data_IF_553437091966
#
_entry.id   IF_553437091966
#
_cell.length_a   1.000
_cell.length_b   1.000
_cell.length_c   1.000
_cell.angle_alpha   90.00
_cell.angle_beta   90.00
_cell.angle_gamma   90.00
#
_symmetry.space_group_name_H-M   'P 1'
#
loop_
_entity.id
_entity.type
_entity.pdbx_description
1 polymer ?
#
# COMPACT_ATOMS: atom_id res chain seq x y z
N UNK A 1 -17.44 48.43 -16.99
CA UNK A 1 -15.84 47.50 -16.78
C UNK A 1 -15.96 46.47 -15.79
N UNK A 2 -17.01 45.71 -15.51
CA UNK A 2 -17.84 44.84 -14.59
C UNK A 2 -17.21 43.38 -15.34
N UNK A 3 -16.89 43.60 -16.88
CA UNK A 3 -16.41 42.56 -17.93
C UNK A 3 -15.01 42.32 -17.61
N UNK A 4 -13.89 43.71 -17.41
CA UNK A 4 -12.85 43.56 -17.31
C UNK A 4 -12.43 43.11 -16.11
N UNK A 5 -13.37 43.32 -14.79
CA UNK A 5 -12.37 42.77 -13.66
C UNK A 5 -12.49 41.44 -13.63
N UNK A 6 -13.74 40.33 -14.20
CA UNK A 6 -13.82 39.50 -14.11
C UNK A 6 -13.36 38.59 -14.73
N UNK A 7 -12.64 39.02 -16.46
CA UNK A 7 -11.96 38.53 -17.47
C UNK A 7 -10.63 38.56 -16.81
N UNK A 8 -10.28 39.35 -16.11
CA UNK A 8 -8.43 39.53 -15.63
C UNK A 8 -8.34 38.69 -14.90
N UNK A 9 -9.45 38.01 -13.40
CA UNK A 9 -9.05 37.13 -12.84
C UNK A 9 -9.56 35.70 -13.14
N UNK A 10 -10.25 35.69 -14.20
CA UNK A 10 -10.72 34.56 -14.71
C UNK A 10 -9.14 33.94 -15.68
N UNK A 11 -8.37 35.05 -16.34
CA UNK A 11 -6.83 34.80 -16.86
C UNK A 11 -6.06 33.91 -15.31
N UNK A 12 -6.11 34.52 -14.40
CA UNK A 12 -5.33 34.32 -13.52
C UNK A 12 -5.84 32.50 -12.60
N UNK A 13 -6.86 32.20 -13.58
CA UNK A 13 -7.25 30.93 -13.50
C UNK A 13 -7.96 30.89 -11.34
N UNK A 14 -8.42 32.26 -11.26
CA UNK A 14 -9.17 32.41 -9.82
C UNK A 14 -11.17 32.50 -10.02
N UNK A 15 -11.23 31.46 -9.96
CA UNK A 15 -12.90 30.77 -10.58
C UNK A 15 -13.61 31.75 -8.94
N UNK A 16 -13.41 31.80 -7.84
CA UNK A 16 -13.84 32.50 -7.15
C UNK A 16 -13.43 33.49 -6.94
N UNK A 17 -12.52 34.49 -6.86
CA UNK A 17 -12.25 35.84 -6.93
C UNK A 17 -13.18 36.58 -8.05
N UNK A 18 -13.14 35.83 -8.88
CA UNK A 18 -13.71 36.35 -10.37
C UNK A 18 -14.94 36.35 -10.18
N UNK A 19 -16.07 35.21 -9.78
CA UNK A 19 -17.33 35.30 -8.92
C UNK A 19 -17.61 36.50 -8.10
N UNK A 20 -16.99 36.71 -7.00
CA UNK A 20 -16.46 37.69 -6.12
C UNK A 20 -16.43 38.74 -6.88
N UNK A 21 -16.12 39.00 -7.84
CA UNK A 21 -15.64 40.39 -8.00
C UNK A 21 -16.76 40.82 -9.17
N UNK A 22 -17.52 39.82 -9.54
CA UNK A 22 -18.90 40.36 -10.16
C UNK A 22 -20.16 40.78 -9.03
N UNK A 23 -20.29 39.74 -8.42
CA UNK A 23 -21.20 40.27 -6.94
C UNK A 23 -20.96 41.52 -6.59
N UNK A 24 -19.67 41.88 -6.24
CA UNK A 24 -19.22 43.21 -5.32
C UNK A 24 -19.54 43.84 -6.43
N UNK A 25 -19.31 44.26 -7.63
CA UNK A 25 -19.31 45.24 -8.63
C UNK A 25 -21.39 45.84 -8.69
N UNK A 26 -22.20 44.50 -9.15
CA UNK A 26 -23.37 44.59 -9.24
C UNK A 26 -24.10 44.99 -7.85
N UNK A 27 -23.56 44.96 -6.67
CA UNK A 27 -23.63 45.28 -5.62
C UNK A 27 -23.23 46.64 -5.34
N UNK A 28 -22.07 47.19 -5.70
CA UNK A 28 -21.69 48.85 -5.93
C UNK A 28 -22.49 50.14 -7.08
N UNK A 29 -23.33 49.22 -7.83
CA UNK A 29 -24.18 49.74 -8.99
C UNK A 29 -25.72 49.96 -8.60
N UNK A 30 -25.95 49.67 -7.50
CA UNK A 30 -27.10 49.71 -7.51
C UNK A 30 -27.70 50.82 -6.61
N UNK A 31 -27.92 51.77 -6.99
CA UNK A 31 -28.66 53.24 -6.73
C UNK A 31 -29.99 53.03 -6.64
N UNK A 32 -30.66 53.09 -5.40
CA UNK A 32 -32.20 53.06 -4.52
C UNK A 32 -33.28 52.73 -5.20
N UNK A 33 -33.47 51.75 -6.51
CA UNK A 33 -34.58 51.44 -6.75
C UNK A 33 -35.18 49.89 -7.74
N UNK A 34 -34.05 49.30 -7.29
CA UNK A 34 -34.30 47.79 -7.87
C UNK A 34 -33.75 46.87 -6.83
N UNK A 35 -33.98 47.27 -5.66
CA UNK A 35 -33.78 46.18 -4.97
C UNK A 35 -34.49 44.82 -4.57
N UNK A 36 -35.26 44.60 -5.47
CA UNK A 36 -36.55 43.69 -4.98
C UNK A 36 -36.04 42.60 -6.43
N UNK A 37 -35.56 43.35 -7.45
CA UNK A 37 -35.08 42.31 -8.99
C UNK A 37 -33.77 41.74 -8.93
N UNK A 38 -33.01 42.10 -8.29
CA UNK A 38 -31.45 41.92 -7.73
C UNK A 38 -31.52 40.75 -7.06
N UNK A 39 -32.09 40.87 -6.10
CA UNK A 39 -31.88 39.87 -4.69
C UNK A 39 -32.28 38.79 -4.85
N UNK A 40 -33.01 38.21 -6.05
CA UNK A 40 -33.85 36.93 -6.39
C UNK A 40 -32.19 35.78 -7.57
N UNK A 41 -32.03 36.73 -7.93
CA UNK A 41 -30.83 36.22 -9.31
C UNK A 41 -29.39 35.84 -8.79
N UNK A 42 -29.05 37.18 -7.75
CA UNK A 42 -28.02 36.80 -6.98
C UNK A 42 -27.70 36.04 -6.11
N UNK A 43 -29.76 35.21 -5.16
CA UNK A 43 -29.15 34.68 -4.40
C UNK A 43 -29.17 32.96 -4.52
N UNK A 44 -29.32 32.87 -5.88
CA UNK A 44 -29.51 31.33 -6.58
C UNK A 44 -28.77 31.11 -7.34
N UNK A 45 -27.87 32.29 -8.08
CA UNK A 45 -26.33 32.04 -8.14
C UNK A 45 -25.53 31.59 -6.57
N UNK A 46 -25.74 32.47 -6.11
CA UNK A 46 -25.00 31.64 -4.95
C UNK A 46 -24.70 30.95 -4.02
N UNK A 47 -26.54 30.60 -4.14
CA UNK A 47 -26.50 29.08 -3.44
C UNK A 47 -26.55 28.09 -4.65
N UNK A 48 -26.62 27.91 -5.75
CA UNK A 48 -26.15 26.97 -6.95
C UNK A 48 -24.92 26.66 -6.46
N UNK A 49 -24.23 28.03 -6.75
CA UNK A 49 -22.49 27.24 -6.58
C UNK A 49 -22.00 26.83 -5.23
N UNK A 50 -22.61 27.64 -3.99
CA UNK A 50 -22.47 26.74 -3.10
C UNK A 50 -22.93 25.57 -2.89
N UNK A 51 -23.81 24.95 -3.06
CA UNK A 51 -24.58 23.86 -3.17
C UNK A 51 -23.13 22.84 -3.89
N UNK A 52 -23.08 23.20 -5.15
CA UNK A 52 -22.18 22.52 -6.22
C UNK A 52 -20.52 22.28 -5.78
N UNK A 53 -20.43 23.28 -4.85
CA UNK A 53 -18.69 23.53 -3.73
C UNK A 53 -18.49 22.54 -3.08
N UNK A 54 -20.39 22.36 -2.41
CA UNK A 54 -20.35 21.71 -0.99
C UNK A 54 -20.31 19.91 -1.46
N UNK A 55 -20.99 19.84 -2.52
CA UNK A 55 -21.36 18.86 -3.13
C UNK A 55 -20.07 18.11 -3.41
N UNK A 56 -19.25 18.78 -4.21
CA UNK A 56 -17.73 18.46 -5.01
C UNK A 56 -16.99 18.41 -3.75
N UNK A 57 -17.03 18.83 -2.68
CA UNK A 57 -15.85 18.46 -1.45
C UNK A 57 -16.72 17.36 -1.10
N UNK A 58 -17.87 17.56 -0.62
CA UNK A 58 -17.99 16.10 0.07
C UNK A 58 -17.74 15.19 -0.31
N UNK A 59 -18.09 15.00 -2.01
CA UNK A 59 -17.90 14.01 -2.66
C UNK A 59 -16.24 13.57 -2.77
N UNK A 60 -15.16 14.49 -2.54
CA UNK A 60 -13.82 14.28 -3.15
C UNK A 60 -13.70 13.78 -1.31
N UNK A 61 -13.83 14.17 -0.18
CA UNK A 61 -13.93 13.73 0.97
C UNK A 61 -14.27 12.20 1.30
N UNK A 62 -15.59 11.96 0.44
CA UNK A 62 -15.77 10.51 0.88
C UNK A 62 -15.10 9.45 -0.61
N UNK A 63 -14.51 10.14 -1.37
CA UNK A 63 -13.43 9.21 -2.30
C UNK A 63 -12.05 9.23 -1.36
N UNK A 64 -11.79 10.56 -0.75
CA UNK A 64 -10.63 9.92 -0.31
C UNK A 64 -10.60 9.27 1.14
N UNK A 65 -11.85 8.77 1.52
CA UNK A 65 -12.05 8.10 3.03
C UNK A 65 -12.16 6.85 2.29
N UNK A 66 -12.89 6.43 1.12
CA UNK A 66 -12.54 5.50 0.68
C UNK A 66 -11.61 4.54 -0.18
N UNK A 67 -10.96 5.49 -0.76
CA UNK A 67 -9.32 5.15 -1.15
C UNK A 67 -8.77 4.52 -0.11
N UNK A 68 -8.67 5.83 0.85
CA UNK A 68 -7.89 5.18 2.21
C UNK A 68 -8.40 3.28 2.94
N UNK A 69 -9.45 3.14 2.58
CA UNK A 69 -10.14 1.95 3.25
C UNK A 69 -9.31 0.74 2.23
N UNK A 70 -9.49 1.32 0.99
CA UNK A 70 -9.64 0.58 -0.53
C UNK A 70 -7.83 0.47 -0.44
N UNK A 71 -7.23 1.01 0.20
CA UNK A 71 -5.69 0.81 0.15
C UNK A 71 -5.35 -0.66 0.86
N UNK A 72 -6.30 -1.03 1.90
CA UNK A 72 -6.21 -2.11 2.79
C UNK A 72 -6.56 -3.41 2.37
N UNK A 73 -7.41 -3.54 1.20
CA UNK A 73 -7.88 -4.57 0.22
C UNK A 73 -6.85 -5.19 -0.25
N UNK A 74 -6.57 -6.56 0.08
CA UNK A 74 -5.98 -7.68 -0.40
C UNK A 74 -5.67 -8.00 -1.90
N UNK A 75 -4.51 -7.53 -2.16
CA UNK A 75 -4.10 -6.93 -3.72
C UNK A 75 -5.08 -8.50 -4.57
N UNK A 76 -5.08 -9.51 -3.49
CA UNK A 76 -5.31 -10.69 -4.28
C UNK A 76 -7.09 -11.05 -4.65
N UNK A 77 -8.33 -9.67 -3.54
CA UNK A 77 -9.04 -10.18 -3.46
C UNK A 77 -9.87 -9.27 -4.69
N UNK A 78 -9.67 -9.91 -5.19
CA UNK A 78 -10.32 -9.05 -6.61
C UNK A 78 -11.63 -8.69 -7.08
N UNK A 79 -12.42 -9.50 -6.30
CA UNK A 79 -13.95 -9.32 -5.37
C UNK A 79 -14.34 -8.22 -4.86
N UNK A 80 -13.56 -7.97 -3.68
CA UNK A 80 -13.68 -6.70 -3.08
C UNK A 80 -13.58 -5.33 -3.84
N UNK A 81 -12.28 -5.66 -4.78
CA UNK A 81 -11.38 -4.57 -5.59
C UNK A 81 -12.45 -4.64 -6.61
N UNK A 82 -13.17 -5.54 -7.69
CA UNK A 82 -14.54 -5.14 -8.63
C UNK A 82 -15.30 -4.29 -7.47
N UNK A 83 -16.02 -4.63 -6.22
CA UNK A 83 -16.97 -3.61 -5.69
C UNK A 83 -16.58 -2.19 -5.53
N UNK A 84 -15.49 -2.03 -6.09
CA UNK A 84 -15.13 -0.38 -5.46
C UNK A 84 -16.07 0.04 -6.79
N UNK A 85 -16.44 1.87 -6.12
CA UNK A 85 -16.65 2.36 -7.11
C UNK A 85 -15.42 3.72 -8.52
N UNK A 86 -15.58 3.21 -9.25
CA UNK A 86 -14.75 3.63 -10.34
C UNK A 86 -13.80 4.39 -10.16
N UNK A 87 -14.30 5.49 -9.76
CA UNK A 87 -13.41 6.98 -9.42
C UNK A 87 -12.34 6.26 -8.12
N UNK A 88 -13.09 5.63 -7.47
CA UNK A 88 -11.76 4.90 -6.06
C UNK A 88 -10.64 4.37 -6.78
N UNK A 89 -10.99 3.14 -7.44
CA UNK A 89 -10.09 1.97 -8.46
C UNK A 89 -9.46 3.48 -9.94
N UNK A 90 -9.93 4.07 -10.12
CA UNK A 90 -9.41 5.01 -11.18
C UNK A 90 -7.90 5.72 -10.03
N UNK A 91 -8.05 6.23 -8.88
CA UNK A 91 -7.13 6.94 -8.19
C UNK A 91 -5.93 5.62 -7.89
N UNK A 92 -6.76 4.61 -7.04
CA UNK A 92 -6.02 3.47 -6.39
C UNK A 92 -5.06 2.49 -7.75
N UNK A 93 -5.69 2.44 -8.91
CA UNK A 93 -4.72 2.42 -10.08
C UNK A 93 -3.30 3.19 -10.60
N UNK A 94 -3.49 4.50 -10.30
CA UNK A 94 -2.75 5.72 -10.32
C UNK A 94 -1.41 5.51 -9.05
N UNK A 95 -2.09 5.03 -8.38
CA UNK A 95 -1.56 5.07 -6.90
C UNK A 95 -0.41 3.75 -6.49
N UNK A 96 -0.92 3.16 -7.15
CA UNK A 96 -0.30 1.33 -7.44
C UNK A 96 0.69 1.58 -8.75
N UNK A 97 0.65 2.61 -9.61
CA UNK A 97 1.23 2.44 -10.92
C UNK A 97 2.50 3.15 -10.44
N UNK A 98 2.33 4.08 -9.41
CA UNK A 98 3.64 4.98 -8.95
C UNK A 98 4.36 3.63 -7.72
N UNK A 99 3.72 3.46 -7.04
CA UNK A 99 4.24 2.65 -5.85
C UNK A 99 4.80 1.62 -6.29
N UNK A 100 4.54 0.78 -7.19
CA UNK A 100 5.14 -0.16 -7.61
C UNK A 100 6.89 0.27 -8.84
N UNK A 101 6.40 1.11 -9.54
CA UNK A 101 8.11 1.94 -10.03
C UNK A 101 8.86 1.89 -8.71
N UNK A 102 8.26 2.72 -7.64
CA UNK A 102 9.08 3.19 -6.92
C UNK A 102 9.50 1.72 -5.56
N UNK A 103 8.81 0.73 -5.86
CA UNK A 103 9.32 -0.29 -5.06
C UNK A 103 10.14 -1.25 -6.37
N UNK A 104 10.07 -0.92 -7.23
CA UNK A 104 11.28 -1.93 -8.26
C UNK A 104 12.34 -0.99 -8.03
N UNK A 105 12.28 0.67 -8.11
CA UNK A 105 13.98 1.08 -7.64
C UNK A 105 14.65 0.90 -6.94
N UNK A 106 13.58 0.63 -5.38
CA UNK A 106 14.35 0.01 -3.89
C UNK A 106 15.02 -1.04 -4.22
N UNK A 107 14.29 -2.09 -5.14
CA UNK A 107 14.44 -3.16 -4.83
C UNK A 107 16.18 -3.36 -5.92
N UNK A 108 16.18 -2.47 -6.98
CA UNK A 108 17.23 -2.88 -7.70
C UNK A 108 18.67 -2.61 -6.85
N UNK A 109 18.29 -1.56 -5.76
CA UNK A 109 19.32 -0.96 -4.78
C UNK A 109 19.96 -1.91 -3.68
N UNK A 110 18.60 -2.27 -3.11
CA UNK A 110 18.50 -3.61 -2.35
C UNK A 110 19.19 -5.21 -2.87
N UNK A 111 18.76 -5.62 -4.08
CA UNK A 111 19.85 -6.43 -5.08
C UNK A 111 21.08 -6.59 -5.01
N UNK A 112 21.40 -5.37 -5.11
CA UNK A 112 22.36 -5.27 -5.47
C UNK A 112 23.65 -4.99 -4.22
N UNK A 113 23.08 -4.97 -3.26
CA UNK A 113 23.78 -4.61 -2.04
C UNK A 113 23.74 -6.04 -1.89
N UNK A 114 22.29 -6.99 -1.65
CA UNK A 114 22.33 -8.29 -0.96
C UNK A 114 23.26 -9.07 -2.59
N UNK A 115 23.42 -8.77 -3.22
CA UNK A 115 24.21 -9.62 -4.26
C UNK A 115 25.70 -9.86 -3.84
N UNK A 116 26.24 -8.40 -3.75
CA UNK A 116 27.60 -8.56 -3.06
C UNK A 116 27.61 -8.85 -1.77
N UNK A 117 26.67 -8.86 -0.67
CA UNK A 117 26.98 -9.52 0.62
C UNK A 117 26.63 -11.24 0.41
N UNK A 118 26.00 -11.62 -0.41
CA UNK A 118 25.40 -13.31 -0.29
C UNK A 118 25.57 -13.87 -1.27
N UNK A 119 26.12 -13.51 -2.54
CA UNK A 119 26.68 -13.79 -3.53
C UNK A 119 25.12 -14.18 -4.93
N UNK A 120 25.37 -14.26 -6.15
CA UNK A 120 24.68 -14.16 -7.18
C UNK A 120 23.44 -15.73 -6.73
N UNK A 121 24.11 -16.40 -6.40
CA UNK A 121 23.39 -17.91 -5.88
C UNK A 121 21.93 -17.23 -5.17
N UNK A 122 21.99 -16.29 -3.86
CA UNK A 122 21.35 -16.49 -3.22
C UNK A 122 19.82 -15.51 -2.73
N UNK A 123 20.76 -14.41 -4.27
CA UNK A 123 19.87 -13.95 -4.59
C UNK A 123 18.98 -14.02 -6.02
N UNK A 124 18.94 -15.18 -6.75
CA UNK A 124 18.14 -15.65 -7.95
C UNK A 124 16.74 -15.77 -7.28
N UNK A 125 15.93 -15.64 -6.89
CA UNK A 125 14.52 -15.44 -5.94
C UNK A 125 13.97 -14.18 -6.45
N UNK A 126 15.09 -13.06 -5.82
CA UNK A 126 14.87 -11.72 -6.12
C UNK A 126 14.85 -10.81 -7.41
N UNK A 127 16.44 -11.64 -8.08
CA UNK A 127 16.17 -11.41 -9.36
C UNK A 127 14.93 -11.62 -10.47
N UNK A 128 14.33 -12.93 -9.93
CA UNK A 128 13.33 -13.26 -10.58
C UNK A 128 11.52 -12.47 -10.53
N UNK A 129 12.08 -12.04 -8.79
CA UNK A 129 10.68 -11.25 -8.41
C UNK A 129 10.84 -9.73 -9.19
N UNK A 130 12.12 -9.25 -9.31
CA UNK A 130 12.39 -7.78 -9.94
C UNK A 130 12.11 -7.66 -11.17
N UNK A 131 12.24 -9.08 -11.80
CA UNK A 131 12.07 -9.17 -13.42
C UNK A 131 11.20 -9.48 -13.88
N UNK A 132 10.05 -9.92 -12.62
CA UNK A 132 8.38 -9.84 -12.81
C UNK A 132 7.53 -9.15 -12.92
N UNK A 133 8.06 -8.11 -11.53
CA UNK A 133 7.28 -7.29 -11.14
C UNK A 133 8.16 -5.91 -12.29
N UNK A 134 9.09 -5.81 -13.17
CA UNK A 134 9.37 -4.49 -14.13
C UNK A 134 8.05 -5.45 -15.28
N UNK A 135 7.94 -6.74 -15.79
CA UNK A 135 7.05 -7.14 -16.58
C UNK A 135 5.81 -6.57 -16.21
N UNK A 136 5.00 -6.85 -14.75
CA UNK A 136 4.12 -6.35 -14.62
C UNK A 136 3.64 -4.77 -14.61
N UNK A 137 4.71 -4.09 -14.85
CA UNK A 137 4.53 -2.79 -14.73
C UNK A 137 4.54 -2.08 -15.68
N UNK A 138 5.58 -2.47 -16.86
CA UNK A 138 4.92 -2.28 -18.05
C UNK A 138 3.75 -2.62 -18.38
N UNK A 139 3.11 -4.11 -18.56
CA UNK A 139 1.94 -4.30 -18.62
C UNK A 139 0.78 -3.58 -17.89
N UNK A 140 1.32 -2.87 -17.08
CA UNK A 140 -0.20 -1.76 -16.25
C UNK A 140 -0.49 -0.82 -16.92
N UNK A 141 1.23 -0.26 -17.65
CA UNK A 141 1.44 1.12 -18.16
C UNK A 141 0.44 0.71 -19.83
N UNK A 142 0.91 0.00 -20.30
CA UNK A 142 -0.07 -0.89 -21.44
C UNK A 142 -1.54 -0.20 -21.29
N UNK A 143 -2.18 -1.28 -20.32
CA UNK A 143 -3.40 -0.99 -19.67
C UNK A 143 -4.21 0.26 -19.72
N UNK A 144 -2.86 1.16 -18.84
CA UNK A 144 -3.16 2.45 -18.21
C UNK A 144 -2.91 3.45 -19.73
N UNK A 145 -2.33 3.32 -20.78
CA UNK A 145 -2.28 3.72 -21.94
C UNK A 145 -3.60 3.95 -22.94
N UNK A 146 -3.92 1.97 -22.63
CA UNK A 146 -5.70 2.04 -23.31
C UNK A 146 -6.53 2.84 -23.06
N UNK A 147 -6.38 2.92 -21.71
CA UNK A 147 -7.89 3.38 -20.72
C UNK A 147 -7.99 5.10 -20.80
N UNK A 148 -6.91 5.50 -21.81
CA UNK A 148 -6.34 6.84 -21.46
C UNK A 148 -6.58 7.63 -23.14
N UNK A 149 -6.64 6.06 -24.30
CA UNK A 149 -6.89 6.76 -25.18
C UNK A 149 -7.91 7.27 -25.48
N UNK A 150 -8.59 7.03 -27.12
CA UNK A 150 -9.95 7.85 -27.48
C UNK A 150 -11.32 6.72 -27.73
N UNK A 151 -10.44 5.74 -27.72
CA UNK A 151 -11.85 4.57 -27.70
C UNK A 151 -11.99 4.29 -26.52
N UNK A 152 -13.54 4.91 -26.43
CA UNK A 152 -14.23 4.23 -25.29
C UNK A 152 -14.34 3.19 -25.18
N UNK A 153 -13.53 2.22 -24.00
CA UNK A 153 -14.68 0.76 -22.84
C UNK A 153 -15.82 1.19 -22.91
N UNK A 154 -16.07 0.11 -22.28
CA UNK A 154 -17.56 -0.06 -21.42
C UNK A 154 -16.86 -0.23 -19.77
N UNK A 155 -18.53 0.64 -19.30
CA UNK A 155 -17.53 0.82 -17.76
C UNK A 155 -17.41 -0.99 -17.12
N UNK A 156 -17.83 -1.97 -17.12
CA UNK A 156 -17.51 -3.24 -17.04
C UNK A 156 -16.22 -3.55 -17.67
N UNK A 157 -15.59 -3.64 -18.60
CA UNK A 157 -13.97 -3.71 -19.39
C UNK A 157 -13.38 -2.49 -18.43
N UNK A 158 -13.37 -1.16 -18.60
CA UNK A 158 -12.42 -0.14 -17.71
C UNK A 158 -12.38 -0.74 -16.14
N UNK A 159 -13.55 -1.18 -15.37
CA UNK A 159 -13.45 -1.54 -14.21
C UNK A 159 -12.50 -2.99 -14.21
N UNK A 160 -12.87 -3.98 -15.29
CA UNK A 160 -12.18 -4.75 -14.91
C UNK A 160 -10.57 -4.72 -15.41
N UNK A 161 -10.19 -3.80 -16.38
CA UNK A 161 -8.68 -3.31 -16.50
C UNK A 161 -7.84 -2.35 -15.36
N UNK A 162 -8.85 -1.63 -14.67
CA UNK A 162 -8.23 -0.91 -13.33
C UNK A 162 -8.12 -2.00 -12.24
N UNK A 163 -9.33 -2.98 -12.03
CA UNK A 163 -8.99 -3.99 -10.82
C UNK A 163 -7.31 -4.98 -11.36
N UNK A 164 -6.89 -4.66 -13.31
CA UNK A 164 -5.75 -5.80 -12.97
C UNK A 164 -5.00 -5.07 -12.84
N UNK A 165 -5.19 -3.83 -12.81
CA UNK A 165 -3.56 -2.72 -12.84
C UNK A 165 -3.44 -2.81 -11.40
N UNK A 166 -4.42 -2.59 -10.32
CA UNK A 166 -4.20 -2.51 -8.95
C UNK A 166 -3.84 -3.89 -8.20
N UNK A 167 -4.67 -5.15 -8.89
CA UNK A 167 -4.41 -6.75 -8.22
C UNK A 167 -2.71 -7.28 -8.41
N UNK A 168 -2.37 -7.05 -9.86
CA UNK A 168 -1.01 -7.13 -10.65
C UNK A 168 0.27 -6.21 -10.01
N UNK A 169 -0.37 -4.82 -9.74
CA UNK A 169 1.18 -4.11 -9.25
C UNK A 169 1.23 -4.72 -7.54
N UNK A 170 -0.19 -4.40 -6.94
CA UNK A 170 -0.09 -4.69 -5.72
C UNK A 170 0.82 -6.29 -4.99
N UNK A 171 0.15 -7.03 -5.53
CA UNK A 171 0.77 -8.69 -5.89
C UNK A 171 2.74 -8.50 -5.89
N UNK A 172 2.86 -7.68 -7.20
CA UNK A 172 4.03 -7.46 -7.44
C UNK A 172 5.42 -6.70 -6.65
N UNK A 173 4.69 -5.81 -5.34
CA UNK A 173 5.01 -5.06 -4.11
C UNK A 173 5.27 -6.26 -3.68
N UNK A 174 4.34 -6.91 -3.10
CA UNK A 174 4.22 -8.44 -2.32
C UNK A 174 5.21 -8.69 -2.27
N UNK A 175 5.58 -8.77 -3.88
CA UNK A 175 6.60 -10.10 -3.91
C UNK A 175 8.24 -9.82 -3.65
N UNK A 176 8.23 -8.36 -4.03
CA UNK A 176 9.22 -7.50 -3.69
C UNK A 176 9.91 -7.28 -1.97
N UNK A 177 8.69 -6.94 -1.52
CA UNK A 177 8.99 -6.87 0.04
C UNK A 177 9.27 -8.08 0.94
N UNK A 178 8.56 -8.81 0.24
CA UNK A 178 8.97 -10.36 0.51
C UNK A 178 10.20 -10.89 0.71
N UNK A 179 11.47 -10.44 -0.47
CA UNK A 179 12.42 -11.05 -1.00
C UNK A 179 13.08 -9.71 -0.14
N UNK A 180 12.88 -8.47 0.02
CA UNK A 180 13.42 -7.29 0.87
C UNK A 180 13.49 -8.40 2.20
N UNK A 181 12.63 -8.35 2.79
CA UNK A 181 12.53 -8.83 4.48
C UNK A 181 13.62 -10.43 4.82
N UNK A 182 13.58 -10.89 3.38
CA UNK A 182 14.19 -12.51 3.56
C UNK A 182 15.86 -11.79 3.40
N UNK A 183 15.98 -10.82 2.83
CA UNK A 183 17.61 -10.61 2.71
C UNK A 183 18.00 -9.81 3.97
N UNK A 184 16.70 -8.75 4.98
CA UNK A 184 16.46 -8.50 6.23
C UNK A 184 17.01 -9.32 6.90
N UNK A 185 16.18 -10.12 7.10
CA UNK A 185 16.34 -11.52 8.34
C UNK A 185 17.46 -12.02 7.75
N UNK A 186 18.23 -12.78 6.43
CA UNK A 186 19.70 -12.95 6.48
C UNK A 186 20.44 -12.08 7.25
N UNK A 187 20.54 -10.92 7.05
CA UNK A 187 21.47 -9.87 7.38
C UNK A 187 22.09 -9.84 9.43
N UNK A 188 20.21 -9.98 9.28
CA UNK A 188 20.31 -10.13 10.84
C UNK A 188 20.83 -10.70 11.65
N UNK A 189 20.92 -12.27 10.95
CA UNK A 189 21.55 -13.75 11.53
C UNK A 189 23.01 -13.44 11.19
N UNK A 190 23.32 -12.62 10.13
CA UNK A 190 24.70 -12.37 10.02
C UNK A 190 25.51 -11.96 11.25
N UNK A 191 24.76 -10.62 11.40
CA UNK A 191 25.07 -9.19 12.58
C UNK A 191 25.50 -10.10 14.06
N UNK A 192 24.58 -11.27 14.13
CA UNK A 192 24.39 -11.59 15.36
C UNK A 192 24.54 -13.11 15.34
N UNK A 193 25.74 -13.45 14.63
CA UNK A 193 25.83 -15.17 14.54
C UNK A 193 26.77 -15.15 15.96
N UNK A 194 27.93 -14.12 16.00
CA UNK A 194 28.80 -14.34 17.59
C UNK A 194 27.83 -14.69 18.82
N UNK A 195 27.08 -13.73 18.57
CA UNK A 195 25.94 -13.59 19.97
C UNK A 195 25.34 -15.37 19.92
N UNK A 196 24.79 -15.31 18.83
CA UNK A 196 23.94 -16.57 18.96
C UNK A 196 24.70 -17.54 19.12
N UNK A 197 26.10 -18.04 18.40
CA UNK A 197 26.92 -18.95 18.97
C UNK A 197 27.43 -19.04 20.24
N UNK A 198 27.32 -17.97 20.88
CA UNK A 198 27.69 -18.11 22.28
C UNK A 198 26.76 -18.47 23.39
N UNK A 199 25.30 -17.82 23.12
CA UNK A 199 24.12 -18.59 23.28
C UNK A 199 23.75 -20.30 23.54
N UNK A 200 24.04 -20.58 22.35
CA UNK A 200 24.24 -21.21 21.78
C UNK A 200 24.60 -22.43 22.14
N UNK A 201 26.29 -22.43 22.37
CA UNK A 201 27.44 -22.89 23.21
C UNK A 201 27.01 -23.12 24.48
N UNK A 202 26.29 -22.18 25.16
CA UNK A 202 26.24 -22.30 26.86
C UNK A 202 25.05 -22.57 27.03
N UNK A 203 23.99 -22.81 26.15
CA UNK A 203 23.33 -23.64 26.45
C UNK A 203 23.25 -25.59 26.53
N UNK A 204 24.17 -25.68 25.61
CA UNK A 204 24.61 -26.70 25.43
C UNK A 204 25.46 -27.56 26.67
N UNK A 205 26.38 -26.31 27.29
CA UNK A 205 27.04 -26.44 28.34
C UNK A 205 26.11 -26.65 29.63
N UNK A 206 24.86 -25.83 29.61
CA UNK A 206 24.18 -25.89 30.79
C UNK A 206 23.23 -27.18 30.57
N UNK A 207 23.07 -27.44 29.29
CA UNK A 207 22.09 -29.05 28.97
C UNK A 207 23.19 -30.46 29.34
N UNK A 208 24.12 -30.10 29.00
CA UNK A 208 25.62 -31.11 29.73
C UNK A 208 25.24 -31.48 31.18
N UNK A 209 25.41 -30.21 31.48
CA UNK A 209 25.65 -30.13 33.43
C UNK A 209 24.30 -30.51 33.80
N UNK A 210 23.07 -30.93 33.39
CA UNK A 210 21.76 -31.86 33.85
C UNK A 210 21.97 -32.70 33.65
N UNK A 211 22.70 -33.55 33.03
CA UNK A 211 22.76 -34.80 32.44
C UNK A 211 22.64 -35.49 33.43
N UNK A 212 24.00 -35.66 33.87
CA UNK A 212 24.50 -36.39 35.52
C UNK A 212 22.76 -36.42 36.36
N UNK A 213 22.40 -35.64 36.68
CA UNK A 213 20.91 -35.39 37.64
C UNK A 213 20.21 -35.93 37.10
N UNK A 214 19.86 -35.50 35.58
CA UNK A 214 18.95 -36.62 34.94
C UNK A 214 19.00 -38.39 34.86
N UNK A 215 20.40 -38.23 35.10
CA UNK A 215 20.74 -40.06 34.66
C UNK A 215 19.96 -40.54 35.76
N UNK A 216 20.92 -39.72 37.54
CA UNK A 216 20.47 -40.00 38.74
C UNK A 216 18.77 -40.42 38.65
N UNK A 217 18.06 -39.46 38.79
CA UNK A 217 16.67 -39.16 38.42
C UNK A 217 16.08 -40.40 37.73
N UNK A 218 16.35 -41.06 36.68
CA UNK A 218 16.04 -42.13 35.52
C UNK A 218 16.33 -43.36 36.59
N UNK A 219 17.02 -43.57 37.36
CA UNK A 219 18.03 -44.66 37.51
C UNK A 219 17.04 -44.84 39.24
N UNK A 220 16.76 -43.52 39.66
CA UNK A 220 16.07 -44.23 41.04
C UNK A 220 14.35 -44.42 40.17
N UNK A 221 13.83 -44.01 39.28
CA UNK A 221 12.65 -43.97 38.58
C UNK A 221 12.46 -45.36 37.90
N UNK A 222 13.65 -45.74 37.72
CA UNK A 222 13.59 -47.26 37.51
C UNK A 222 13.63 -48.52 38.44
N UNK A 223 14.59 -47.62 39.85
CA UNK A 223 13.99 -48.77 40.84
C UNK A 223 12.45 -48.58 41.28
N UNK A 224 11.60 -47.33 41.18
CA UNK A 224 10.30 -47.52 41.79
C UNK A 224 9.08 -47.82 40.64
N UNK A 225 9.64 -47.58 39.65
CA UNK A 225 8.50 -48.50 38.62
C UNK A 225 8.68 -48.93 37.45
N UNK A 226 7.75 -49.90 37.05
CA UNK A 226 8.10 -51.03 35.83
C UNK A 226 8.58 -50.12 34.36
N UNK A 227 9.57 -50.76 34.04
CA UNK A 227 10.28 -50.88 32.68
C UNK A 227 9.23 -49.91 31.49
N UNK A 228 8.22 -50.48 31.38
CA UNK A 228 6.86 -50.33 30.56
C UNK A 228 6.39 -48.79 30.84
N UNK A 229 6.22 -48.35 31.99
CA UNK A 229 6.07 -46.93 32.09
C UNK A 229 7.57 -45.49 31.78
N UNK A 230 8.31 -46.21 31.52
CA UNK A 230 9.45 -45.61 31.12
C UNK A 230 9.73 -45.91 29.81
N UNK A 231 9.75 -45.96 29.34
CA UNK A 231 9.84 -46.54 27.58
C UNK A 231 9.81 -45.04 26.85
N UNK A 232 9.09 -43.95 27.23
CA UNK A 232 9.00 -42.60 26.37
C UNK A 232 10.40 -41.86 26.88
N UNK A 233 10.82 -41.79 28.30
CA UNK A 233 12.26 -41.58 28.36
C UNK A 233 13.24 -42.29 28.65
N UNK A 234 13.35 -43.29 28.44
CA UNK A 234 14.48 -44.30 29.01
C UNK A 234 15.89 -43.92 28.02
N UNK A 235 15.68 -43.20 27.00
CA UNK A 235 17.05 -43.08 26.41
C UNK A 235 16.87 -41.68 25.90
N UNK A 236 16.15 -40.67 26.60
CA UNK A 236 16.41 -39.45 26.54
C UNK A 236 18.01 -38.71 27.03
N UNK A 237 18.08 -39.41 27.87
CA UNK A 237 19.99 -39.04 28.62
C UNK A 237 21.04 -39.74 27.65
N UNK A 238 20.99 -40.63 26.72
CA UNK A 238 21.50 -40.94 25.71
C UNK A 238 21.71 -40.27 24.30
N UNK A 239 20.36 -39.60 23.90
CA UNK A 239 20.45 -38.99 22.84
C UNK A 239 20.65 -37.21 22.94
N UNK A 240 20.53 -37.02 24.08
CA UNK A 240 21.43 -35.33 24.39
C UNK A 240 22.96 -35.44 24.28
#
# INVERSE_FOLDING_TARGET
DMKKAAYNKLVESDYYGSAMALVREANSSSGNNAAWLGGGAAAVVATGAGLAAYSRRKRTKQTASMTADARAINPKDTGSLMALPIDVLEKLSQEELVSTDESIRKARAELDLATAEFGAERTRSFVRALNHSTTTLQRAFGIRAQLDDTIPESEAERRAMLVDIVSSCGQADDALDAEAENFAALRDVLINADSNLAKLTQTMVDLRGRLPQAEQTLDRLRGEHPASMLTSIADNTQLA
#
